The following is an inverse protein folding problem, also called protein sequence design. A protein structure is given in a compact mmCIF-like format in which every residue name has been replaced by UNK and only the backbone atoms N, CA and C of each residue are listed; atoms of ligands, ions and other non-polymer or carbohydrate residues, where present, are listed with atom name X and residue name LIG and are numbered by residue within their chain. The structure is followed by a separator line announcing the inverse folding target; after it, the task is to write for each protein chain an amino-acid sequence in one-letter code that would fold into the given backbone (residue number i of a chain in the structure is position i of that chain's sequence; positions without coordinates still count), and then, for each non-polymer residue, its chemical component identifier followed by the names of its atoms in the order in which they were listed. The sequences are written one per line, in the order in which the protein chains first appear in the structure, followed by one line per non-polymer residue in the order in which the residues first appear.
data_IF_608752373694
#
_entry.id   IF_608752373694
#
_cell.length_a   1.000
_cell.length_b   1.000
_cell.length_c   1.000
_cell.angle_alpha   90.00
_cell.angle_beta   90.00
_cell.angle_gamma   90.00
#
_symmetry.space_group_name_H-M   'P 1'
#
loop_
_entity.id
_entity.type
_entity.pdbx_description
1 polymer ?
#
# COMPACT_ATOMS: atom_id res chain seq x y z
N UNK A 1 0.75 -38.21 -60.82
CA UNK A 1 0.45 -39.01 -61.97
C UNK A 1 -1.02 -38.95 -62.54
N UNK A 2 -1.71 -38.16 -63.42
CA UNK A 2 -1.23 -37.29 -64.32
C UNK A 2 -2.17 -36.49 -64.57
N UNK A 3 -2.81 -35.49 -65.32
CA UNK A 3 -1.65 -34.25 -66.16
C UNK A 3 -2.55 -33.42 -66.35
N UNK A 4 -1.89 -32.00 -66.17
CA UNK A 4 -2.24 -31.03 -66.61
C UNK A 4 -2.77 -30.60 -68.54
N UNK A 5 -3.91 -30.35 -68.76
CA UNK A 5 -4.03 -29.73 -69.80
C UNK A 5 -4.91 -28.65 -70.41
N UNK A 6 -3.91 -27.33 -70.89
CA UNK A 6 -4.59 -25.51 -71.27
C UNK A 6 -4.89 -26.16 -72.27
N UNK A 7 -5.75 -25.42 -73.21
CA UNK A 7 -5.97 -23.87 -73.19
C UNK A 7 -6.96 -23.36 -74.13
N UNK A 8 -7.58 -22.29 -74.24
CA UNK A 8 -8.20 -21.58 -75.49
C UNK A 8 -9.57 -21.57 -75.64
N UNK A 9 -10.33 -20.61 -75.67
CA UNK A 9 -10.04 -18.91 -76.21
C UNK A 9 -11.06 -18.55 -76.26
N UNK A 10 -11.55 -17.40 -77.19
CA UNK A 10 -11.77 -15.98 -77.39
C UNK A 10 -13.16 -15.63 -76.43
N UNK A 11 -13.51 -14.42 -76.20
CA UNK A 11 -14.34 -13.10 -77.14
C UNK A 11 -15.87 -13.06 -76.67
N UNK A 12 -16.07 -12.45 -76.06
CA UNK A 12 -17.50 -12.13 -76.86
C UNK A 12 -17.94 -11.30 -78.08
N UNK A 13 -19.20 -11.38 -78.08
CA UNK A 13 -19.91 -10.27 -78.27
C UNK A 13 -21.53 -10.17 -78.10
N UNK A 14 -21.40 -8.96 -77.66
CA UNK A 14 -22.91 -8.19 -77.29
C UNK A 14 -24.04 -8.98 -77.56
N UNK A 15 -24.93 -9.03 -77.33
CA UNK A 15 -26.68 -9.15 -77.49
C UNK A 15 -27.59 -9.40 -76.50
N UNK A 16 -28.13 -8.27 -75.58
CA UNK A 16 -29.21 -7.66 -74.99
C UNK A 16 -29.50 -8.45 -74.25
N UNK A 17 -30.48 -7.59 -72.91
CA UNK A 17 -31.70 -7.97 -72.25
C UNK A 17 -31.60 -9.40 -71.15
N UNK A 18 -30.79 -9.70 -69.86
CA UNK A 18 -31.50 -10.07 -69.03
C UNK A 18 -31.56 -9.25 -67.38
N UNK A 19 -33.01 -8.35 -67.09
CA UNK A 19 -32.88 -8.15 -65.54
C UNK A 19 -32.01 -8.61 -65.05
N UNK A 20 -30.76 -7.83 -64.36
CA UNK A 20 -30.28 -8.52 -63.36
C UNK A 20 -31.35 -7.68 -61.56
N UNK A 21 -32.29 -8.84 -61.60
CA UNK A 21 -33.23 -8.61 -60.23
C UNK A 21 -32.02 -7.82 -59.18
N UNK A 22 -32.15 -6.38 -59.16
CA UNK A 22 -31.67 -5.51 -57.72
C UNK A 22 -32.11 -6.98 -56.53
N UNK A 23 -30.92 -7.69 -55.67
CA UNK A 23 -31.53 -7.97 -54.80
C UNK A 23 -31.92 -6.56 -53.80
N UNK A 24 -33.45 -7.31 -53.51
CA UNK A 24 -34.10 -6.80 -52.33
C UNK A 24 -33.55 -6.94 -51.19
N UNK A 25 -32.75 -5.53 -50.22
CA UNK A 25 -32.44 -5.87 -48.88
C UNK A 25 -33.75 -5.84 -48.40
N UNK A 26 -33.72 -6.70 -47.63
CA UNK A 26 -35.25 -7.02 -47.09
C UNK A 26 -34.98 -6.14 -46.00
N UNK A 27 -36.39 -4.80 -46.10
CA UNK A 27 -36.40 -4.70 -44.96
C UNK A 27 -36.75 -5.13 -43.11
N UNK A 28 -36.63 -4.57 -42.56
CA UNK A 28 -36.87 -4.68 -40.94
C UNK A 28 -38.01 -5.76 -41.10
N UNK A 29 -38.27 -6.48 -40.61
CA UNK A 29 -39.67 -7.59 -40.54
C UNK A 29 -40.70 -6.78 -39.64
N UNK A 30 -41.73 -6.33 -40.04
CA UNK A 30 -42.93 -5.66 -39.15
C UNK A 30 -42.53 -5.95 -37.82
N UNK A 31 -42.35 -7.09 -37.28
CA UNK A 31 -41.79 -7.51 -35.68
C UNK A 31 -40.44 -7.10 -35.05
N UNK A 32 -39.73 -7.07 -36.16
CA UNK A 32 -38.19 -6.52 -35.54
C UNK A 32 -38.54 -4.93 -35.43
N UNK A 33 -38.99 -4.22 -36.54
CA UNK A 33 -39.58 -2.90 -35.88
C UNK A 33 -40.19 -2.36 -34.81
N UNK A 34 -41.26 -3.30 -34.50
CA UNK A 34 -42.06 -3.08 -33.31
C UNK A 34 -41.04 -3.88 -32.09
N UNK A 35 -40.25 -4.67 -32.07
CA UNK A 35 -39.83 -4.71 -30.71
C UNK A 35 -38.90 -3.46 -30.54
N UNK A 36 -37.69 -3.04 -31.73
CA UNK A 36 -36.78 -1.86 -31.36
C UNK A 36 -37.96 -0.70 -30.77
N UNK A 37 -39.19 -0.79 -31.28
CA UNK A 37 -39.65 0.49 -30.97
C UNK A 37 -40.08 0.60 -29.75
N UNK A 38 -41.04 -0.81 -29.18
CA UNK A 38 -41.11 -1.14 -27.67
C UNK A 38 -39.84 -0.55 -26.48
N UNK A 39 -38.70 -1.34 -27.31
CA UNK A 39 -37.19 -1.31 -26.62
C UNK A 39 -36.70 0.59 -26.70
N UNK A 40 -37.23 0.98 -27.49
CA UNK A 40 -36.97 2.72 -27.56
C UNK A 40 -37.95 3.01 -26.32
N UNK A 41 -39.36 2.82 -26.48
CA UNK A 41 -40.38 3.58 -25.72
C UNK A 41 -39.75 2.72 -23.76
N UNK A 42 -38.88 1.65 -23.62
CA UNK A 42 -38.66 1.58 -22.25
C UNK A 42 -37.51 2.08 -22.00
N UNK A 43 -36.61 2.37 -22.90
CA UNK A 43 -35.23 3.29 -22.24
C UNK A 43 -36.00 4.74 -22.66
N UNK A 44 -36.50 5.64 -23.22
CA UNK A 44 -37.30 6.25 -22.95
C UNK A 44 -38.08 6.96 -21.68
N UNK A 45 -38.80 5.73 -21.17
CA UNK A 45 -39.03 5.70 -19.80
C UNK A 45 -38.73 5.87 -18.76
N UNK A 46 -37.57 5.11 -18.45
CA UNK A 46 -36.53 5.08 -17.71
C UNK A 46 -35.51 5.90 -17.77
N UNK A 47 -35.53 6.71 -19.15
CA UNK A 47 -34.83 8.22 -18.83
C UNK A 47 -35.49 9.07 -17.86
N UNK A 48 -36.66 8.95 -18.63
CA UNK A 48 -37.81 10.08 -17.76
C UNK A 48 -37.62 10.17 -16.18
N UNK A 49 -38.05 8.80 -15.92
CA UNK A 49 -38.17 8.21 -14.80
C UNK A 49 -36.68 8.91 -13.99
N UNK A 50 -35.15 8.65 -14.05
CA UNK A 50 -33.85 9.15 -13.63
C UNK A 50 -34.22 10.57 -14.19
N UNK A 51 -34.55 11.66 -14.54
CA UNK A 51 -34.39 12.75 -14.90
C UNK A 51 -35.88 13.31 -13.88
N UNK A 52 -37.01 12.70 -13.91
CA UNK A 52 -37.84 13.20 -12.67
C UNK A 52 -38.11 12.76 -11.49
N UNK A 53 -36.99 11.98 -10.84
CA UNK A 53 -36.62 11.32 -10.04
C UNK A 53 -36.44 12.47 -8.85
N UNK A 54 -36.98 12.42 -7.44
CA UNK A 54 -36.38 13.28 -6.24
C UNK A 54 -35.14 12.64 -5.77
N UNK A 55 -34.37 13.74 -5.46
CA UNK A 55 -33.22 13.56 -4.40
C UNK A 55 -33.29 12.19 -3.29
N UNK A 56 -32.45 11.71 -3.47
CA UNK A 56 -32.61 10.60 -2.60
C UNK A 56 -31.33 10.36 -2.22
N UNK A 57 -30.94 9.43 -1.15
CA UNK A 57 -29.68 8.47 -0.45
C UNK A 57 -29.17 8.14 -1.88
N UNK A 58 -29.56 7.44 -2.36
CA UNK A 58 -29.22 7.11 -3.46
C UNK A 58 -28.22 7.72 -4.93
N UNK A 59 -28.79 9.01 -4.65
CA UNK A 59 -28.17 10.37 -5.13
C UNK A 59 -26.83 11.10 -4.61
N UNK A 60 -27.16 10.76 -3.22
CA UNK A 60 -26.01 11.32 -2.27
C UNK A 60 -24.71 10.07 -1.99
N UNK A 61 -25.69 8.54 -2.49
CA UNK A 61 -24.34 8.01 -2.49
C UNK A 61 -23.23 8.23 -3.84
N UNK A 62 -23.53 7.93 -4.99
CA UNK A 62 -23.63 8.62 -6.36
C UNK A 62 -22.07 9.52 -6.19
N UNK A 63 -22.84 10.47 -5.19
CA UNK A 63 -22.30 12.11 -5.43
C UNK A 63 -20.81 11.78 -3.97
N UNK A 64 -21.33 10.78 -3.25
CA UNK A 64 -20.03 10.67 -2.31
C UNK A 64 -18.93 9.49 -3.14
N UNK A 65 -18.76 8.52 -4.23
CA UNK A 65 -18.58 7.88 -4.77
C UNK A 65 -17.82 8.30 -5.70
N UNK A 66 -18.11 9.33 -6.75
CA UNK A 66 -17.59 9.96 -7.81
C UNK A 66 -17.18 11.27 -6.88
N UNK A 67 -17.13 11.69 -5.54
CA UNK A 67 -16.16 12.84 -5.00
C UNK A 67 -15.16 12.25 -4.37
N UNK A 68 -15.26 10.97 -4.18
CA UNK A 68 -13.77 9.79 -3.59
C UNK A 68 -12.67 10.34 -4.40
N UNK A 69 -12.69 10.06 -6.08
CA UNK A 69 -11.86 9.92 -7.22
C UNK A 69 -11.47 11.82 -7.22
N UNK A 70 -12.07 12.66 -7.16
CA UNK A 70 -11.81 13.73 -7.17
C UNK A 70 -11.46 14.29 -5.69
N UNK A 71 -11.41 13.71 -4.64
CA UNK A 71 -11.00 13.68 -3.98
C UNK A 71 -9.38 13.47 -3.62
N UNK A 72 -9.33 12.10 -3.97
CA UNK A 72 -7.64 11.69 -4.45
C UNK A 72 -6.85 12.24 -5.76
N UNK A 73 -7.81 12.40 -6.30
CA UNK A 73 -6.63 13.26 -7.72
C UNK A 73 -6.11 14.73 -6.60
N UNK A 74 -6.91 15.24 -6.48
CA UNK A 74 -6.46 16.41 -5.62
C UNK A 74 -5.75 16.30 -4.37
N UNK A 75 -5.45 15.31 -3.62
CA UNK A 75 -4.64 14.85 -2.59
C UNK A 75 -3.66 14.92 -3.25
N UNK A 76 -3.23 13.65 -3.98
CA UNK A 76 -2.02 13.15 -4.79
C UNK A 76 -1.49 14.08 -5.63
N UNK A 77 -2.43 15.26 -6.40
CA UNK A 77 -1.95 16.29 -7.05
C UNK A 77 -1.49 17.79 -5.71
N UNK A 78 -2.08 17.57 -4.62
CA UNK A 78 -1.33 18.84 -3.96
C UNK A 78 -0.28 17.94 -3.13
N UNK A 79 -0.57 16.99 -2.40
CA UNK A 79 0.64 16.45 -1.46
C UNK A 79 2.09 16.22 -2.12
N UNK A 80 2.32 16.08 -3.50
CA UNK A 80 4.16 16.17 -4.17
C UNK A 80 4.75 17.53 -3.75
N UNK A 81 3.99 18.72 -3.31
CA UNK A 81 4.34 20.17 -3.03
C UNK A 81 4.92 20.52 -1.67
N UNK A 82 4.43 19.46 -1.08
CA UNK A 82 4.86 19.16 0.37
C UNK A 82 5.95 18.21 0.74
N UNK A 83 5.41 16.88 0.07
CA UNK A 83 6.32 15.93 -0.45
C UNK A 83 7.82 16.18 -1.19
N UNK A 84 7.81 17.56 -1.90
CA UNK A 84 8.85 17.80 -2.53
C UNK A 84 10.48 18.43 -1.89
N UNK A 85 9.57 19.25 -0.51
CA UNK A 85 10.48 19.92 0.62
C UNK A 85 11.78 18.53 1.15
N UNK A 86 10.53 17.32 1.55
CA UNK A 86 11.23 16.04 2.12
C UNK A 86 12.37 15.56 1.29
N UNK A 87 11.88 15.38 -0.32
CA UNK A 87 13.23 14.76 -1.12
C UNK A 87 13.80 15.84 -1.55
N UNK A 88 14.08 16.76 -1.36
CA UNK A 88 14.89 17.72 -1.29
C UNK A 88 16.22 17.48 -0.18
N UNK A 89 15.43 17.95 0.95
CA UNK A 89 16.37 17.18 2.01
C UNK A 89 16.89 15.93 2.15
N UNK A 90 16.39 15.21 2.01
CA UNK A 90 16.86 13.55 1.79
C UNK A 90 17.85 13.19 0.56
N UNK A 91 17.73 13.59 -0.91
CA UNK A 91 17.60 13.94 -2.20
C UNK A 91 18.85 13.98 -2.87
N UNK A 92 18.15 15.56 -2.57
CA UNK A 92 18.93 16.77 -3.13
C UNK A 92 20.06 17.18 -2.41
N UNK A 93 20.92 17.47 -3.65
CA UNK A 93 22.75 18.37 -3.15
C UNK A 93 21.97 19.13 -2.23
N UNK A 94 22.95 19.68 -1.40
CA UNK A 94 22.45 20.73 -0.39
C UNK A 94 21.03 21.06 0.16
N UNK A 95 20.28 19.54 0.05
CA UNK A 95 19.40 19.95 0.95
C UNK A 95 17.96 20.09 0.20
N UNK A 96 18.24 20.58 -1.17
CA UNK A 96 17.03 20.99 -2.23
C UNK A 96 16.87 19.99 -3.23
N UNK A 97 15.85 19.90 -3.92
CA UNK A 97 15.82 19.83 -5.14
C UNK A 97 16.26 20.49 -6.16
N UNK A 98 17.21 20.29 -7.44
CA UNK A 98 17.64 21.38 -8.11
C UNK A 98 16.02 21.77 -8.90
N UNK A 99 15.97 23.12 -9.63
CA UNK A 99 14.92 23.59 -9.61
C UNK A 99 14.40 23.09 -10.91
N UNK A 100 15.09 22.46 -11.67
CA UNK A 100 14.12 21.47 -13.00
C UNK A 100 14.23 19.98 -11.88
N UNK A 101 14.41 19.55 -11.32
CA UNK A 101 13.88 18.19 -10.93
C UNK A 101 12.83 18.84 -9.92
N UNK A 102 12.80 19.77 -8.78
CA UNK A 102 11.78 20.01 -8.33
C UNK A 102 10.41 20.28 -8.93
N UNK A 103 10.46 21.50 -10.54
CA UNK A 103 9.89 21.39 -11.49
C UNK A 103 9.09 20.00 -12.22
N UNK A 104 10.14 19.28 -12.32
CA UNK A 104 10.10 17.96 -12.74
C UNK A 104 8.62 17.09 -12.56
N UNK A 105 9.09 16.93 -10.65
CA UNK A 105 8.14 16.12 -10.24
C UNK A 105 6.58 16.92 -10.08
N UNK A 106 6.34 18.12 -9.97
CA UNK A 106 5.04 18.55 -9.82
C UNK A 106 4.23 19.23 -11.23
N UNK A 107 4.85 19.14 -12.44
CA UNK A 107 4.62 18.90 -13.48
C UNK A 107 4.22 18.07 -14.00
N UNK A 108 4.90 16.80 -14.10
CA UNK A 108 5.21 15.72 -14.62
C UNK A 108 2.96 15.37 -14.19
N UNK A 109 2.73 15.22 -13.15
CA UNK A 109 1.24 15.08 -13.32
C UNK A 109 0.34 15.52 -13.93
N UNK A 110 0.62 16.81 -13.92
CA UNK A 110 -0.46 18.05 -15.05
C UNK A 110 -0.45 17.81 -16.25
N UNK A 111 0.99 17.21 -16.72
CA UNK A 111 1.02 16.71 -18.05
C UNK A 111 0.58 15.22 -18.60
N UNK A 112 1.05 14.41 -17.71
CA UNK A 112 0.15 13.48 -17.70
C UNK A 112 -1.48 13.39 -17.37
N UNK A 113 -2.18 13.80 -17.03
CA UNK A 113 -3.37 14.50 -16.61
C UNK A 113 -3.77 14.95 -18.27
N UNK A 114 -3.54 15.94 -19.05
CA UNK A 114 -3.50 16.44 -20.08
C UNK A 114 -3.44 15.13 -21.17
N UNK A 115 -2.64 14.07 -21.34
CA UNK A 115 -2.39 12.92 -21.60
C UNK A 115 -3.73 12.23 -21.73
N UNK A 116 -3.87 11.83 -20.50
CA UNK A 116 -5.35 11.19 -19.74
C UNK A 116 -6.92 11.45 -20.32
N UNK A 117 -6.82 12.81 -20.13
CA UNK A 117 -7.79 13.19 -20.90
C UNK A 117 -8.16 12.89 -22.00
N UNK A 118 -7.58 13.18 -23.10
CA UNK A 118 -7.78 12.62 -24.34
C UNK A 118 -7.65 11.31 -24.35
N UNK A 119 -7.04 11.11 -24.11
CA UNK A 119 -6.96 9.02 -24.35
C UNK A 119 -8.02 8.46 -24.27
N UNK A 120 -8.13 8.51 -22.48
CA UNK A 120 -9.29 8.00 -21.86
C UNK A 120 -10.90 8.10 -22.59
N UNK A 121 -10.28 10.10 -22.36
CA UNK A 121 -12.09 10.59 -23.35
C UNK A 121 -12.39 9.44 -24.93
N UNK A 122 -10.95 9.32 -25.50
CA UNK A 122 -11.56 8.64 -27.08
C UNK A 122 -11.61 7.44 -26.76
N UNK A 123 -10.92 6.35 -25.65
CA UNK A 123 -10.92 5.16 -25.48
C UNK A 123 -12.04 4.79 -24.88
N UNK A 124 -12.79 5.75 -23.98
CA UNK A 124 -14.28 5.39 -23.09
C UNK A 124 -15.28 5.49 -24.40
N UNK A 125 -15.46 6.12 -25.41
CA UNK A 125 -16.54 6.27 -26.45
C UNK A 125 -16.16 5.03 -27.22
N UNK A 126 -15.06 4.48 -27.20
CA UNK A 126 -15.06 2.89 -27.94
C UNK A 126 -15.39 1.74 -27.41
N UNK A 127 -14.65 1.77 -26.29
CA UNK A 127 -14.71 0.77 -25.48
C UNK A 127 -15.86 0.34 -24.29
N UNK A 128 -16.16 1.78 -24.15
CA UNK A 128 -17.20 2.31 -23.43
C UNK A 128 -16.68 2.36 -21.96
N UNK A 129 -17.62 3.05 -21.29
CA UNK A 129 -17.13 4.17 -20.14
C UNK A 129 -17.15 3.52 -18.98
N UNK A 130 -18.20 2.50 -18.80
CA UNK A 130 -18.00 1.77 -17.79
C UNK A 130 -16.60 0.63 -17.68
N UNK A 131 -16.43 0.22 -18.80
CA UNK A 131 -14.60 -0.93 -18.54
C UNK A 131 -13.95 0.55 -18.36
N UNK A 132 -13.50 1.78 -18.63
CA UNK A 132 -12.28 2.26 -18.48
C UNK A 132 -12.29 3.20 -17.64
N UNK A 133 -13.42 2.93 -16.18
CA UNK A 133 -13.33 3.55 -15.25
C UNK A 133 -12.61 2.82 -14.17
N UNK A 134 -12.60 1.46 -14.40
CA UNK A 134 -12.07 0.51 -13.63
C UNK A 134 -10.28 0.09 -14.05
N UNK A 135 -10.24 0.62 -15.08
CA UNK A 135 -8.51 0.86 -15.81
C UNK A 135 -7.96 2.08 -15.39
N UNK A 136 -8.80 3.40 -15.38
CA UNK A 136 -8.12 4.32 -14.88
C UNK A 136 -7.39 4.47 -13.63
N UNK A 137 -8.22 3.34 -12.83
CA UNK A 137 -8.14 3.63 -11.09
C UNK A 137 -7.06 2.25 -11.17
N UNK A 138 -7.20 1.69 -11.95
CA UNK A 138 -6.10 0.47 -11.49
C UNK A 138 -4.60 0.97 -12.14
N UNK A 139 -4.72 2.20 -12.83
CA UNK A 139 -3.46 2.89 -13.06
C UNK A 139 -3.36 3.49 -11.71
N UNK A 140 -4.14 4.53 -11.61
CA UNK A 140 -4.11 5.47 -10.19
C UNK A 140 -3.33 4.55 -9.17
N UNK A 141 -3.87 3.40 -8.80
CA UNK A 141 -3.32 2.64 -7.46
C UNK A 141 -1.88 1.79 -7.85
N UNK A 142 -1.85 1.51 -8.93
CA UNK A 142 -0.82 1.00 -9.54
C UNK A 142 0.62 1.95 -9.37
N UNK A 143 0.10 2.92 -10.25
CA UNK A 143 1.66 4.23 -9.90
C UNK A 143 1.67 5.01 -8.78
N UNK A 144 0.31 4.78 -8.24
CA UNK A 144 0.92 5.51 -6.77
C UNK A 144 1.58 5.07 -5.50
N UNK A 145 1.14 3.51 -5.96
CA UNK A 145 1.58 2.71 -4.61
C UNK A 145 3.45 2.80 -5.41
N UNK A 146 3.45 2.54 -6.90
CA UNK A 146 5.04 2.46 -7.34
C UNK A 146 5.78 3.44 -7.27
N UNK A 147 5.26 4.49 -7.26
CA UNK A 147 5.71 5.99 -6.40
C UNK A 147 6.35 6.00 -5.29
N UNK A 148 5.11 4.95 -4.16
CA UNK A 148 5.65 4.97 -2.82
C UNK A 148 6.69 3.70 -2.80
N UNK A 149 7.19 3.02 -3.78
CA UNK A 149 8.21 2.15 -3.59
C UNK A 149 9.78 2.89 -3.92
N UNK A 150 9.97 4.02 -4.94
CA UNK A 150 10.63 4.15 -5.83
C UNK A 150 12.40 4.06 -4.67
N UNK A 151 13.09 3.57 -4.97
CA UNK A 151 14.49 3.84 -4.00
C UNK A 151 15.72 4.52 -4.86
N UNK A 152 16.56 4.44 -4.39
CA UNK A 152 17.11 4.76 -5.25
C UNK A 152 18.56 3.78 -5.68
N UNK A 153 19.61 3.70 -7.04
CA UNK A 153 19.99 2.56 -7.52
C UNK A 153 21.32 3.04 -8.34
N UNK A 154 22.30 2.47 -8.50
CA UNK A 154 23.45 2.38 -9.00
C UNK A 154 23.14 3.38 -10.66
N UNK A 155 22.45 2.57 -11.22
CA UNK A 155 22.21 3.14 -12.58
C UNK A 155 20.86 4.30 -12.78
N UNK A 156 19.94 4.47 -11.48
CA UNK A 156 18.67 5.50 -12.19
C UNK A 156 18.28 6.36 -10.72
N UNK A 157 18.20 7.39 -11.14
CA UNK A 157 18.38 8.86 -10.15
C UNK A 157 16.81 8.70 -9.56
N UNK A 158 16.69 8.76 -8.55
CA UNK A 158 15.14 8.61 -8.08
C UNK A 158 14.23 9.44 -8.58
N UNK A 159 14.71 10.94 -8.35
CA UNK A 159 13.64 11.96 -8.70
C UNK A 159 12.90 11.45 -10.52
N UNK A 160 14.31 10.96 -11.14
CA UNK A 160 13.87 10.66 -12.94
C UNK A 160 12.80 9.56 -12.53
N UNK A 161 13.36 8.37 -11.83
CA UNK A 161 11.68 7.43 -12.06
C UNK A 161 10.82 7.70 -11.11
N UNK A 162 10.43 8.55 -10.31
CA UNK A 162 9.21 9.28 -9.57
C UNK A 162 8.60 10.40 -10.56
N UNK A 163 9.48 10.94 -11.43
CA UNK A 163 8.97 11.91 -12.05
C UNK A 163 7.80 11.14 -13.40
N UNK A 164 8.61 9.78 -13.62
CA UNK A 164 7.97 8.86 -15.11
C UNK A 164 6.56 8.01 -13.67
N UNK A 165 6.48 7.71 -12.69
CA UNK A 165 5.59 7.37 -12.59
C UNK A 165 4.57 8.48 -11.78
N UNK A 166 5.26 9.83 -11.21
CA UNK A 166 3.92 10.61 -11.56
C UNK A 166 3.18 10.93 -12.44
N UNK A 167 3.71 11.41 -13.86
CA UNK A 167 3.53 10.94 -15.31
C UNK A 167 2.35 9.83 -15.55
N UNK A 168 2.90 8.63 -15.43
CA UNK A 168 1.73 7.79 -15.64
C UNK A 168 0.84 7.77 -14.23
N UNK A 169 0.46 8.50 -13.28
CA UNK A 169 -0.65 8.62 -12.62
C UNK A 169 -1.53 9.85 -12.58
N UNK A 170 -0.64 10.90 -13.36
CA UNK A 170 -1.39 11.54 -13.69
C UNK A 170 -2.45 11.47 -15.06
N UNK A 171 -1.52 10.10 -15.98
CA UNK A 171 -2.71 9.87 -17.39
C UNK A 171 -3.65 9.27 -16.51
N UNK A 172 -3.58 8.57 -15.47
CA UNK A 172 -4.83 7.68 -15.08
C UNK A 172 -5.48 8.99 -14.13
N UNK A 173 -5.28 9.81 -13.13
CA UNK A 173 -6.41 10.92 -12.97
C UNK A 173 -6.81 11.68 -14.42
N UNK A 174 -5.94 11.75 -15.18
CA UNK A 174 -6.80 12.52 -16.88
C UNK A 174 -8.16 11.44 -16.91
N UNK A 175 -7.77 10.55 -17.11
CA UNK A 175 -8.88 9.38 -17.46
C UNK A 175 -9.96 9.96 -16.46
N UNK A 176 -9.74 9.61 -15.08
CA UNK A 176 -11.12 10.13 -13.79
C UNK A 176 -11.96 11.42 -14.36
N UNK A 177 -11.73 12.43 -14.85
CA UNK A 177 -12.31 13.67 -15.03
C UNK A 177 -13.44 13.57 -16.05
N UNK A 178 -13.40 12.91 -17.75
CA UNK A 178 -14.33 12.70 -18.52
C UNK A 178 -14.94 11.48 -17.97
N UNK A 179 -14.75 10.47 -17.22
CA UNK A 179 -15.49 9.22 -17.27
C UNK A 179 -16.26 10.01 -16.09
N UNK A 180 -15.58 10.20 -14.24
CA UNK A 180 -16.51 10.69 -13.65
C UNK A 180 -17.73 11.79 -13.65
N UNK A 181 -17.25 12.38 -15.03
CA UNK A 181 -18.14 13.82 -15.10
C UNK A 181 -19.11 13.62 -15.46
N UNK A 182 -19.06 12.16 -16.64
CA UNK A 182 -20.78 11.48 -17.37
C UNK A 182 -21.53 10.95 -16.39
N UNK A 183 -20.37 9.59 -15.56
CA UNK A 183 -21.09 8.77 -14.56
C UNK A 183 -22.01 9.85 -13.33
N UNK A 184 -21.62 11.21 -12.99
CA UNK A 184 -22.64 11.59 -11.96
C UNK A 184 -23.28 12.66 -13.04
N UNK A 185 -23.17 12.94 -13.86
CA UNK A 185 -24.04 13.57 -14.80
C UNK A 185 -25.37 12.91 -15.20
N UNK A 186 -25.06 11.68 -15.52
CA UNK A 186 -26.11 10.39 -15.67
C UNK A 186 -27.19 9.82 -14.87
N UNK A 187 -26.89 10.31 -13.86
CA UNK A 187 -27.56 9.23 -12.30
C UNK A 187 -28.31 10.63 -11.65
N UNK A 188 -27.78 11.91 -12.25
CA UNK A 188 -28.69 12.75 -12.05
C UNK A 188 -29.67 13.31 -12.20
N UNK A 189 -30.73 14.15 -11.44
CA UNK A 189 -32.07 14.37 -11.60
C UNK A 189 -32.06 15.78 -12.46
N UNK A 190 -32.72 16.08 -13.22
CA UNK A 190 -32.65 17.51 -14.19
C UNK A 190 -32.44 18.64 -13.82
N UNK A 191 -33.33 18.58 -12.46
CA UNK A 191 -33.28 19.93 -11.53
C UNK A 191 -32.07 20.17 -10.56
N UNK A 192 -31.25 18.75 -10.10
CA UNK A 192 -30.06 19.27 -9.31
C UNK A 192 -28.75 18.46 -9.80
N UNK A 193 -28.88 18.46 -10.79
CA UNK A 193 -27.58 17.73 -11.79
C UNK A 193 -26.47 18.78 -11.50
N UNK A 194 -26.51 19.91 -11.93
CA UNK A 194 -25.21 21.50 -11.69
C UNK A 194 -25.18 21.03 -10.49
N UNK A 195 -25.68 20.97 -8.82
CA UNK A 195 -25.76 20.85 -7.59
C UNK A 195 -25.28 19.69 -7.27
N UNK A 196 -24.95 18.65 -8.01
CA UNK A 196 -24.83 16.87 -7.41
C UNK A 196 -23.29 17.13 -8.15
N UNK A 197 -22.91 17.79 -9.82
CA UNK A 197 -21.72 18.00 -10.56
C UNK A 197 -20.91 18.68 -9.44
N UNK A 198 -21.24 19.64 -9.06
CA UNK A 198 -20.52 20.80 -8.04
C UNK A 198 -20.00 20.48 -7.04
N UNK A 199 -20.97 19.33 -5.98
CA UNK A 199 -20.69 19.06 -5.12
C UNK A 199 -19.79 17.58 -5.23
N UNK A 200 -19.35 17.18 -6.29
CA UNK A 200 -18.44 15.79 -6.65
C UNK A 200 -16.74 17.22 -7.30
N UNK A 201 -17.23 17.93 -7.67
CA UNK A 201 -15.94 18.35 -7.82
C UNK A 201 -15.33 19.45 -6.43
N UNK A 202 -16.50 20.02 -5.93
CA UNK A 202 -15.64 20.36 -4.29
C UNK A 202 -15.31 19.63 -3.84
N UNK A 203 -15.37 18.66 -3.69
CA UNK A 203 -14.71 17.26 -3.17
C UNK A 203 -13.10 17.28 -3.31
N UNK A 204 -12.61 17.95 -4.26
CA UNK A 204 -10.61 18.02 -4.74
C UNK A 204 -10.88 19.35 -3.58
N UNK A 205 -11.21 20.27 -2.91
CA UNK A 205 -10.87 21.08 -1.74
C UNK A 205 -10.39 20.42 -0.59
N UNK A 206 -11.52 19.01 -0.35
CA UNK A 206 -11.06 18.38 0.92
C UNK A 206 -10.22 17.47 0.54
N UNK A 207 -9.90 17.03 -0.52
CA UNK A 207 -8.73 16.19 -0.51
C UNK A 207 -7.55 17.23 -0.56
N UNK A 208 -7.24 18.44 -1.03
CA UNK A 208 -5.77 19.30 -0.87
C UNK A 208 -5.99 19.88 0.72
N UNK A 209 -7.16 20.00 1.51
CA UNK A 209 -7.10 20.03 2.40
C UNK A 209 -6.18 18.75 3.54
N UNK A 210 -6.85 17.92 3.22
CA UNK A 210 -6.41 16.42 3.76
C UNK A 210 -5.04 16.11 3.29
N UNK A 211 -4.33 16.67 3.15
CA UNK A 211 -2.83 16.24 2.17
C UNK A 211 -2.27 17.62 3.18
N UNK A 212 -2.84 18.75 3.51
CA UNK A 212 -2.20 19.23 4.16
C UNK A 212 -1.82 19.07 5.73
N UNK A 213 -3.09 18.28 5.70
CA UNK A 213 -3.56 17.84 7.06
C UNK A 213 -2.65 17.01 7.73
N UNK A 214 -2.75 15.99 6.73
CA UNK A 214 -1.96 14.49 7.37
C UNK A 214 -0.50 15.06 7.45
N UNK A 215 0.28 15.92 5.99
CA UNK A 215 1.34 16.31 6.36
C UNK A 215 1.83 17.15 7.23
N UNK A 216 0.82 17.59 7.79
CA UNK A 216 0.97 18.35 9.34
C UNK A 216 0.85 17.33 10.36
N UNK A 217 0.67 16.45 9.98
CA UNK A 217 0.14 15.76 11.31
C UNK A 217 1.60 14.86 11.38
N UNK A 218 1.84 14.51 10.41
CA UNK A 218 3.21 13.64 10.18
C UNK A 218 4.48 14.48 10.68
N UNK A 219 4.61 15.62 10.61
CA UNK A 219 5.97 16.55 10.75
C UNK A 219 5.37 17.13 12.31
N UNK A 220 4.48 17.08 12.63
CA UNK A 220 4.45 17.46 13.89
C UNK A 220 4.77 16.10 14.80
N UNK A 221 4.45 14.49 14.30
CA UNK A 221 4.65 13.48 15.48
C UNK A 221 6.25 13.30 15.02
N UNK A 222 6.97 13.99 13.79
CA UNK A 222 8.42 13.76 13.74
C UNK A 222 9.14 15.08 14.25
N UNK A 223 8.30 16.16 14.64
CA UNK A 223 9.43 17.08 15.08
C UNK A 223 10.13 17.52 16.31
N UNK A 224 10.12 16.33 17.57
CA UNK A 224 10.98 16.08 18.08
C UNK A 224 12.50 15.66 17.92
N UNK A 225 11.95 14.81 16.92
CA UNK A 225 13.48 13.62 16.18
C UNK A 225 13.77 14.56 15.78
N UNK A 226 13.17 15.27 14.57
CA UNK A 226 13.68 16.20 13.37
C UNK A 226 14.38 17.41 13.99
N UNK A 227 14.29 18.01 15.18
CA UNK A 227 14.71 18.85 15.85
C UNK A 227 15.87 18.86 16.84
N UNK A 228 16.41 17.09 17.02
CA UNK A 228 17.01 16.76 17.50
C UNK A 228 18.12 16.27 16.98
N UNK A 229 17.79 16.44 15.77
CA UNK A 229 19.47 16.16 14.88
C UNK A 229 20.62 16.69 14.46
N UNK A 230 21.54 16.84 15.22
CA UNK A 230 22.67 17.49 15.24
C UNK A 230 23.05 18.41 13.92
N UNK A 231 22.85 17.54 12.93
CA UNK A 231 23.27 18.33 11.84
C UNK A 231 22.48 17.79 10.14
N UNK A 232 21.78 18.79 9.45
CA UNK A 232 21.11 18.74 8.11
C UNK A 232 21.94 17.91 7.37
N UNK A 233 23.15 17.25 7.47
CA UNK A 233 23.26 16.28 6.78
C UNK A 233 23.35 14.80 7.10
N UNK A 234 22.20 14.38 8.43
CA UNK A 234 22.28 13.54 8.82
C UNK A 234 21.09 13.52 9.11
N UNK A 235 19.78 13.64 7.87
CA UNK A 235 18.26 13.81 8.14
C UNK A 235 17.74 11.55 8.44
N UNK A 236 18.65 11.06 9.25
CA UNK A 236 18.12 9.55 9.28
C UNK A 236 16.61 9.52 9.92
N UNK A 237 16.26 10.50 10.36
CA UNK A 237 14.71 10.36 10.87
C UNK A 237 13.49 10.36 9.63
N UNK A 238 14.15 11.19 8.40
CA UNK A 238 13.55 11.27 7.02
C UNK A 238 13.74 9.65 6.36
N UNK A 239 14.94 9.42 6.80
CA UNK A 239 15.24 8.10 5.60
C UNK A 239 14.50 6.94 6.73
N UNK A 240 14.19 6.61 7.71
CA UNK A 240 13.71 6.13 8.73
C UNK A 240 12.46 5.43 8.20
N UNK A 241 11.66 6.55 7.78
CA UNK A 241 10.46 6.16 6.88
C UNK A 241 10.97 5.14 5.50
N UNK A 242 11.50 4.94 5.42
CA UNK A 242 11.46 3.39 4.61
C UNK A 242 12.05 2.98 4.37
N UNK A 243 12.99 2.14 5.65
CA UNK A 243 13.81 0.72 5.36
C UNK A 243 12.69 0.07 6.89
N UNK A 244 12.52 -1.28 5.68
CA UNK A 244 12.23 -2.43 6.65
C UNK A 244 13.27 -3.73 6.74
N UNK A 245 13.54 -4.16 8.05
CA UNK A 245 14.26 -4.99 8.26
C UNK A 245 13.39 -6.09 8.13
N UNK A 246 13.64 -7.43 7.80
CA UNK A 246 12.43 -8.92 8.18
C UNK A 246 13.13 -9.70 7.79
N UNK A 247 12.45 -10.98 7.64
CA UNK A 247 12.96 -12.55 7.01
C UNK A 247 13.81 -12.59 5.72
N UNK A 248 14.64 -13.14 5.23
CA UNK A 248 15.02 -13.75 4.21
C UNK A 248 13.55 -13.85 3.11
N UNK A 249 12.97 -14.91 3.00
CA UNK A 249 11.65 -14.80 2.38
C UNK A 249 10.90 -13.76 2.65
N UNK A 250 10.49 -13.31 4.06
CA UNK A 250 9.98 -11.53 3.76
C UNK A 250 10.62 -10.92 2.57
N UNK A 251 12.01 -10.36 2.85
CA UNK A 251 12.49 -9.80 1.56
C UNK A 251 12.16 -10.05 0.12
N UNK A 252 11.86 -11.45 0.21
CA UNK A 252 12.05 -11.97 -1.01
C UNK A 252 10.35 -11.71 -2.01
N UNK A 253 9.38 -12.09 -1.10
CA UNK A 253 7.83 -11.43 -1.04
C UNK A 253 8.08 -10.04 -1.20
N UNK A 254 8.59 -9.23 -0.60
CA UNK A 254 8.46 -7.66 -1.06
C UNK A 254 9.59 -7.14 -2.08
N UNK A 255 9.86 -8.31 -2.85
CA UNK A 255 10.57 -7.54 -3.96
C UNK A 255 9.93 -7.12 -4.91
N UNK A 256 10.12 -6.19 -5.87
CA UNK A 256 11.49 -5.29 -6.07
C UNK A 256 11.39 -4.17 -5.43
N UNK A 257 11.44 -4.08 -3.59
CA UNK A 257 10.78 -2.91 -2.78
C UNK A 257 13.00 -2.71 -2.63
N UNK A 258 12.98 -1.46 -2.78
CA UNK A 258 14.77 -1.22 -2.54
C UNK A 258 14.24 -0.69 -1.33
N UNK A 259 14.47 -0.85 -0.01
CA UNK A 259 15.15 -0.50 1.30
C UNK A 259 14.45 -1.93 2.22
N UNK A 260 13.93 -2.92 1.80
CA UNK A 260 13.90 -3.90 2.77
C UNK A 260 15.12 -4.72 2.78
N UNK A 261 15.49 -5.08 3.69
CA UNK A 261 16.40 -6.26 3.60
C UNK A 261 16.04 -7.26 4.23
N UNK A 262 16.26 -8.75 4.22
CA UNK A 262 16.19 -9.49 4.65
C UNK A 262 17.75 -10.30 5.57
N UNK A 263 17.03 -10.44 6.83
CA UNK A 263 18.22 -11.06 7.63
C UNK A 263 18.36 -12.35 8.12
N UNK A 264 19.26 -12.67 7.65
CA UNK A 264 19.76 -14.44 8.32
C UNK A 264 19.87 -14.85 9.67
N UNK A 265 19.55 -15.46 10.77
CA UNK A 265 19.91 -16.08 11.99
C UNK A 265 21.18 -15.47 12.15
N UNK A 266 21.70 -14.93 13.70
CA UNK A 266 22.33 -14.02 13.38
C UNK A 266 23.55 -13.47 12.91
N UNK A 267 22.74 -12.90 11.80
CA UNK A 267 23.21 -11.76 10.54
C UNK A 267 22.94 -10.26 11.77
N UNK A 268 23.99 -9.39 11.79
CA UNK A 268 24.23 -8.51 12.06
C UNK A 268 24.15 -7.50 10.81
N UNK A 269 23.22 -5.72 11.23
CA UNK A 269 23.20 -4.73 10.27
C UNK A 269 23.82 -3.49 11.39
N UNK A 270 24.72 -2.38 10.56
CA UNK A 270 24.15 -1.17 11.48
C UNK A 270 23.31 -0.39 10.61
N UNK A 271 22.89 0.27 11.78
CA UNK A 271 21.86 1.08 11.41
C UNK A 271 22.36 2.56 12.04
N UNK A 272 22.05 3.90 11.93
CA UNK A 272 22.44 5.04 12.53
C UNK A 272 21.18 5.94 12.57
N UNK A 273 20.25 5.85 13.46
CA UNK A 273 18.85 6.45 14.45
C UNK A 273 19.05 7.48 15.34
N UNK A 274 18.66 8.86 14.66
CA UNK A 274 18.13 9.80 15.66
C UNK A 274 20.03 10.18 16.26
N UNK A 275 20.60 10.02 14.91
CA UNK A 275 22.58 10.54 15.44
C UNK A 275 23.09 9.33 16.43
N UNK A 276 22.45 8.17 16.31
CA UNK A 276 22.84 6.90 17.50
C UNK A 276 23.36 5.83 16.51
N UNK A 277 24.54 5.01 15.95
CA UNK A 277 25.01 4.05 15.46
C UNK A 277 24.20 3.01 16.74
N UNK A 278 23.29 1.96 16.26
CA UNK A 278 22.24 0.81 16.60
C UNK A 278 23.07 -0.21 15.88
N UNK A 279 23.37 -1.66 16.29
CA UNK A 279 23.19 -2.93 15.63
C UNK A 279 22.14 -3.10 15.77
N UNK A 280 21.49 -4.24 14.76
CA UNK A 280 20.24 -4.78 15.07
C UNK A 280 20.89 -6.39 14.44
N UNK A 281 20.95 -7.06 15.70
CA UNK A 281 21.55 -8.89 15.29
C UNK A 281 20.00 -9.48 14.80
N UNK A 282 19.76 -10.16 13.67
CA UNK A 282 18.61 -11.00 13.71
C UNK A 282 18.79 -12.49 15.23
N UNK A 283 17.79 -13.00 15.49
CA UNK A 283 17.99 -13.82 16.05
C UNK A 283 16.88 -15.42 15.58
N UNK A 284 16.95 -16.44 15.91
CA UNK A 284 15.96 -17.54 14.97
C UNK A 284 14.77 -17.32 16.07
N UNK A 285 14.27 -18.02 15.11
CA UNK A 285 12.67 -18.03 15.39
C UNK A 285 11.85 -19.12 14.88
N UNK A 286 10.75 -20.04 15.63
CA UNK A 286 9.98 -20.86 14.94
C UNK A 286 8.74 -20.36 15.45
N UNK A 287 7.89 -20.10 13.94
CA UNK A 287 6.88 -20.12 14.56
C UNK A 287 5.71 -21.40 13.59
N UNK A 288 5.91 -21.49 12.39
CA UNK A 288 5.23 -22.39 11.35
C UNK A 288 6.65 -23.45 10.98
N UNK A 289 6.10 -24.77 10.99
CA UNK A 289 7.71 -25.57 10.44
C UNK A 289 7.31 -25.26 9.09
N UNK A 290 8.67 -24.56 8.65
CA UNK A 290 9.42 -23.99 7.58
C UNK A 290 8.39 -22.27 7.26
N UNK A 291 8.34 -21.84 8.24
CA UNK A 291 7.61 -20.37 8.35
C UNK A 291 9.06 -19.64 8.76
N UNK A 292 9.33 -18.40 7.91
CA UNK A 292 10.56 -17.79 8.76
C UNK A 292 9.80 -16.54 9.63
N UNK A 293 9.99 -16.59 10.72
CA UNK A 293 10.07 -15.60 11.92
C UNK A 293 11.36 -14.83 12.35
N UNK A 294 11.41 -14.04 12.57
CA UNK A 294 12.51 -13.02 12.80
C UNK A 294 11.85 -12.31 14.19
N UNK A 295 13.29 -12.56 15.23
CA UNK A 295 13.86 -11.58 16.76
C UNK A 295 14.84 -10.68 16.17
N UNK A 296 14.95 -10.16 17.38
CA UNK A 296 16.05 -9.47 17.16
C UNK A 296 16.34 -8.82 18.43
N UNK A 297 18.06 -8.52 18.58
CA UNK A 297 18.81 -7.95 19.28
C UNK A 297 19.10 -6.44 19.01
N UNK A 298 18.53 -5.81 19.98
CA UNK A 298 19.16 -3.64 19.61
C UNK A 298 20.14 -3.84 20.39
N UNK A 299 21.77 -3.74 20.26
CA UNK A 299 22.92 -3.35 20.61
C UNK A 299 22.91 -1.57 20.26
N UNK A 300 23.57 -0.83 21.08
CA UNK A 300 23.97 0.33 21.09
C UNK A 300 25.15 1.07 22.10
N UNK A 301 26.04 1.94 21.53
CA UNK A 301 26.93 1.71 22.80
C UNK A 301 26.76 2.17 23.85
N UNK A 302 25.92 3.55 23.76
CA UNK A 302 25.18 3.77 25.14
C UNK A 302 24.82 3.13 26.07
N UNK A 303 24.03 1.73 25.73
CA UNK A 303 23.91 0.75 26.80
C UNK A 303 24.73 0.54 27.32
N UNK A 304 26.25 0.77 27.25
CA UNK A 304 27.08 0.01 28.01
C UNK A 304 27.60 -1.51 28.22
N UNK A 305 27.93 -2.02 29.03
CA UNK A 305 28.45 -3.31 29.28
C UNK A 305 28.39 -3.70 30.42
N UNK A 306 27.38 -4.69 31.09
CA UNK A 306 27.49 -5.72 32.31
C UNK A 306 28.39 -7.05 32.33
N UNK A 307 29.24 -7.30 33.39
CA UNK A 307 30.55 -8.16 32.92
C UNK A 307 30.92 -8.41 31.82
N UNK A 308 31.50 -7.30 30.97
CA UNK A 308 32.65 -7.77 29.70
C UNK A 308 31.47 -7.67 28.76
N UNK A 309 29.92 -7.99 28.62
CA UNK A 309 28.89 -8.38 27.32
C UNK A 309 28.55 -6.81 27.14
N UNK A 310 28.13 -6.76 25.71
CA UNK A 310 27.46 -5.60 25.18
C UNK A 310 25.69 -5.48 26.02
N UNK A 311 25.36 -4.61 26.57
CA UNK A 311 23.96 -4.46 27.10
C UNK A 311 23.07 -3.89 25.87
N UNK A 312 22.15 -4.98 26.19
CA UNK A 312 21.26 -5.03 24.58
C UNK A 312 19.73 -5.16 25.25
N UNK A 313 18.84 -4.40 24.41
CA UNK A 313 17.09 -4.61 24.15
C UNK A 313 17.02 -6.32 23.39
N UNK A 314 16.46 -6.96 23.94
CA UNK A 314 15.88 -8.25 23.13
C UNK A 314 14.50 -8.56 23.17
N UNK A 315 14.28 -8.59 21.16
CA UNK A 315 12.71 -8.92 20.96
C UNK A 315 12.42 -9.98 20.43
N UNK A 316 11.96 -10.70 21.16
CA UNK A 316 11.74 -11.86 20.83
C UNK A 316 10.85 -12.74 19.00
N UNK A 317 9.92 -11.70 19.02
CA UNK A 317 9.14 -11.73 17.44
C UNK A 317 8.62 -12.97 17.88
N UNK A 318 7.95 -13.24 17.04
CA UNK A 318 6.40 -14.49 17.42
C UNK A 318 6.85 -16.17 17.27
N UNK A 319 7.12 -16.22 18.23
CA UNK A 319 8.54 -17.59 18.84
C UNK A 319 7.75 -18.51 19.23
N UNK A 320 8.30 -19.88 19.32
CA UNK A 320 8.40 -20.76 20.27
C UNK A 320 9.83 -20.76 21.60
N UNK A 321 9.92 -21.23 22.27
CA UNK A 321 10.69 -21.67 23.06
C UNK A 321 12.17 -22.74 22.36
N UNK A 322 13.11 -21.99 22.08
CA UNK A 322 14.20 -23.17 21.48
C UNK A 322 15.26 -22.83 21.80
N UNK A 323 16.10 -24.05 21.93
CA UNK A 323 17.23 -24.03 22.73
C UNK A 323 18.62 -23.00 21.76
N UNK A 324 18.52 -22.77 20.70
CA UNK A 324 19.21 -21.74 20.22
C UNK A 324 19.46 -20.47 21.10
N UNK A 325 18.05 -19.81 21.49
CA UNK A 325 17.97 -18.44 21.57
C UNK A 325 18.74 -18.27 23.31
N UNK A 326 18.85 -19.53 23.43
CA UNK A 326 19.80 -19.79 25.28
C UNK A 326 21.33 -18.61 24.69
N UNK A 327 21.84 -19.01 23.90
CA UNK A 327 23.26 -18.90 22.83
C UNK A 327 22.92 -17.03 23.01
N UNK A 328 22.18 -16.24 23.36
CA UNK A 328 21.96 -14.90 23.67
C UNK A 328 22.43 -14.71 24.73
N UNK A 329 22.59 -15.21 25.62
CA UNK A 329 23.41 -14.82 27.61
C UNK A 329 24.86 -15.03 26.98
N UNK A 330 25.28 -15.94 26.39
CA UNK A 330 26.72 -15.98 25.93
C UNK A 330 27.30 -14.93 25.07
N UNK A 331 26.79 -14.40 24.34
CA UNK A 331 26.87 -12.53 23.67
C UNK A 331 26.41 -11.62 24.28
N UNK A 332 25.56 -11.53 25.16
CA UNK A 332 25.20 -10.29 25.42
C UNK A 332 24.40 -10.42 26.80
N UNK A 333 24.65 -8.99 27.23
CA UNK A 333 23.62 -8.87 28.67
C UNK A 333 22.27 -7.89 28.45
N UNK A 334 20.92 -9.16 28.73
CA UNK A 334 20.11 -8.45 27.98
C UNK A 334 19.54 -7.48 29.24
N UNK A 335 19.32 -6.48 28.60
CA UNK A 335 19.01 -5.48 29.95
C UNK A 335 17.34 -5.59 29.99
N UNK A 336 17.07 -5.61 28.90
CA UNK A 336 15.13 -5.61 28.22
C UNK A 336 14.89 -6.83 27.00
N UNK A 337 14.28 -7.55 28.09
CA UNK A 337 13.50 -8.73 27.53
C UNK A 337 12.05 -8.39 26.88
N UNK A 338 11.78 -8.25 25.62
CA UNK A 338 10.70 -8.21 25.46
C UNK A 338 9.75 -9.39 24.23
N UNK A 339 9.00 -10.37 25.12
CA UNK A 339 8.81 -11.45 24.69
C UNK A 339 7.18 -11.12 24.18
N UNK A 340 6.81 -11.68 22.71
CA UNK A 340 5.68 -12.27 22.45
C UNK A 340 5.03 -13.14 22.68
N UNK A 341 3.88 -13.41 23.52
CA UNK A 341 3.46 -14.15 24.65
C UNK A 341 2.23 -14.46 23.94
N UNK A 342 1.11 -15.52 24.43
CA UNK A 342 -0.20 -15.54 24.41
C UNK A 342 -0.63 -16.94 23.92
N UNK A 343 0.45 -17.68 23.47
CA UNK A 343 -0.05 -19.24 23.34
C UNK A 343 -0.62 -19.76 22.23
N UNK A 344 -0.56 -18.66 20.97
CA UNK A 344 -1.34 -19.35 19.80
C UNK A 344 -1.25 -20.33 19.53
N UNK A 345 -2.27 -21.07 18.72
CA UNK A 345 -2.16 -22.47 18.58
C UNK A 345 -3.13 -22.44 17.66
N UNK A 346 -2.62 -23.44 15.90
CA UNK A 346 -3.32 -23.61 15.40
C UNK A 346 -3.40 -25.20 15.43
N UNK A 347 -4.87 -25.63 14.97
CA UNK A 347 -5.45 -26.48 15.08
C UNK A 347 -5.25 -27.69 13.67
N UNK A 348 -4.27 -28.43 13.54
CA UNK A 348 -4.22 -29.53 12.18
C UNK A 348 -4.45 -30.67 12.42
N UNK A 349 -4.62 -31.56 11.44
CA UNK A 349 -5.06 -33.11 11.47
C UNK A 349 -4.48 -33.49 12.46
N UNK A 350 -3.16 -33.57 12.49
CA UNK A 350 -2.46 -34.32 13.40
C UNK A 350 -2.28 -33.59 14.75
N UNK A 351 -3.13 -32.50 15.25
CA UNK A 351 -3.08 -32.04 16.56
C UNK A 351 -2.91 -30.52 16.55
N UNK A 352 -3.36 -30.04 17.86
CA UNK A 352 -2.73 -28.75 17.76
C UNK A 352 -1.19 -28.28 17.90
N UNK A 353 -0.35 -27.13 17.31
CA UNK A 353 0.71 -26.88 17.08
C UNK A 353 0.34 -25.65 17.82
N UNK A 354 1.26 -25.44 18.70
CA UNK A 354 1.47 -24.28 19.08
C UNK A 354 2.69 -23.27 18.31
N UNK A 355 2.45 -21.94 18.14
CA UNK A 355 3.35 -20.92 17.10
C UNK A 355 4.13 -19.95 18.29
N UNK A 356 3.10 -19.31 19.40
CA UNK A 356 4.13 -18.42 20.47
C UNK A 356 4.29 -19.48 21.57
N UNK A 357 5.22 -18.82 22.32
CA UNK A 357 5.60 -18.74 23.91
C UNK A 357 3.76 -18.30 24.79
N UNK A 358 4.26 -19.78 25.58
CA UNK A 358 3.28 -19.50 26.84
C UNK A 358 4.08 -18.69 27.93
N UNK A 359 3.38 -18.46 28.96
CA UNK A 359 4.01 -18.13 30.22
C UNK A 359 5.11 -19.00 30.66
N UNK A 360 5.14 -20.20 31.01
CA UNK A 360 5.86 -20.88 31.29
C UNK A 360 7.76 -21.00 30.63
N UNK A 361 7.15 -20.90 29.01
CA UNK A 361 8.18 -20.81 28.07
C UNK A 361 8.76 -19.24 28.13
N UNK A 362 8.13 -18.40 28.31
CA UNK A 362 8.36 -17.27 28.62
C UNK A 362 9.49 -16.94 29.74
N UNK A 363 8.83 -17.26 31.30
CA UNK A 363 9.49 -17.11 32.24
C UNK A 363 11.04 -18.30 32.03
N UNK A 364 10.71 -19.32 31.59
CA UNK A 364 12.11 -19.84 31.07
C UNK A 364 13.17 -19.31 30.59
N UNK A 365 12.45 -18.70 29.24
CA UNK A 365 13.44 -18.11 28.78
C UNK A 365 14.21 -16.95 29.26
N UNK A 366 13.32 -15.69 30.21
CA UNK A 366 13.66 -14.75 30.73
C UNK A 366 14.97 -15.41 32.10
N UNK A 367 14.46 -16.70 32.79
CA UNK A 367 15.99 -16.85 33.21
C UNK A 367 16.78 -17.23 33.18
N UNK A 368 17.21 -17.84 31.54
CA UNK A 368 18.03 -18.37 31.22
C UNK A 368 18.57 -17.43 30.29
N UNK A 369 18.48 -16.35 29.65
CA UNK A 369 18.85 -14.72 29.55
C UNK A 369 19.40 -13.96 30.64
N UNK A 370 19.38 -14.57 31.63
CA UNK A 370 19.84 -13.87 32.37
C UNK A 370 19.47 -12.39 32.72
N UNK A 371 18.21 -12.28 31.81
CA UNK A 371 17.59 -10.67 31.73
C UNK A 371 17.52 -9.96 32.85
N UNK A 372 17.39 -8.63 32.77
CA UNK A 372 17.31 -7.70 34.31
C UNK A 372 15.39 -7.60 34.36
N UNK A 373 14.96 -7.28 33.35
CA UNK A 373 13.39 -6.93 32.81
C UNK A 373 12.72 -7.39 31.75
N UNK A 374 12.11 -8.32 32.11
CA UNK A 374 10.62 -8.67 31.33
C UNK A 374 9.48 -7.88 31.02
N UNK A 375 9.42 -7.91 30.02
CA UNK A 375 8.21 -6.95 29.49
C UNK A 375 7.10 -7.93 28.22
N UNK A 376 6.10 -8.26 28.45
CA UNK A 376 5.35 -8.72 27.83
C UNK A 376 4.75 -8.13 26.71
N UNK A 377 4.61 -8.99 25.84
CA UNK A 377 3.97 -8.28 24.58
C UNK A 377 3.08 -9.82 23.63
N UNK A 378 2.43 -8.83 22.78
CA UNK A 378 1.21 -9.62 21.80
C UNK A 378 1.12 -10.64 22.71
N UNK A 379 0.06 -10.66 23.72
CA UNK A 379 -0.57 -12.03 24.57
C UNK A 379 -1.96 -11.11 24.76
N UNK A 380 -2.32 -10.11 23.74
CA UNK A 380 -4.28 -9.85 23.74
C UNK A 380 -4.43 -9.73 22.51
N UNK A 381 -5.74 -9.13 21.96
CA UNK A 381 -6.54 -8.65 21.08
C UNK A 381 -6.20 -9.45 19.74
N UNK A 382 -6.01 -11.01 19.62
CA UNK A 382 -6.18 -11.52 18.57
C UNK A 382 -7.18 -13.15 19.38
N UNK A 383 -8.39 -13.53 18.61
CA UNK A 383 -9.04 -14.90 18.92
C UNK A 383 -8.05 -16.13 19.12
N UNK A 384 -7.16 -16.22 18.39
CA UNK A 384 -6.34 -17.49 18.38
C UNK A 384 -5.73 -17.28 19.57
N UNK A 385 -4.94 -16.26 20.59
CA UNK A 385 -4.65 -16.36 21.66
C UNK A 385 -5.45 -17.52 22.84
N UNK A 386 -4.60 -18.74 23.71
CA UNK A 386 -5.14 -19.21 24.53
C UNK A 386 -4.64 -18.15 25.67
N UNK A 387 -3.71 -17.66 26.11
CA UNK A 387 -3.74 -17.17 27.31
C UNK A 387 -3.55 -15.64 27.17
N UNK A 388 -4.83 -15.30 28.30
CA UNK A 388 -4.05 -13.55 28.36
C UNK A 388 -3.77 -13.08 29.29
N UNK A 389 -3.51 -11.79 29.73
CA UNK A 389 -2.68 -11.38 30.46
C UNK A 389 -2.92 -11.50 31.71
N UNK A 390 -4.28 -11.95 32.74
CA UNK A 390 -4.47 -12.50 34.05
C UNK A 390 -4.02 -13.80 34.16
N UNK A 391 -4.27 -14.90 32.75
CA UNK A 391 -2.93 -15.94 33.18
C UNK A 391 -1.73 -15.88 33.13
N UNK A 392 -1.32 -15.08 31.99
CA UNK A 392 -0.18 -14.79 31.80
C UNK A 392 0.91 -14.09 33.00
N UNK A 393 0.04 -13.60 33.92
CA UNK A 393 0.58 -12.95 34.81
C UNK A 393 0.72 -14.09 35.87
N UNK A 394 -0.49 -14.67 36.29
CA UNK A 394 -0.61 -16.16 37.31
C UNK A 394 0.19 -17.27 36.35
N UNK A 395 0.93 -17.47 35.62
CA UNK A 395 2.26 -18.26 35.34
C UNK A 395 3.40 -17.39 35.55
N UNK A 396 3.81 -16.33 35.09
CA UNK A 396 4.79 -15.33 36.14
C UNK A 396 5.18 -15.90 37.39
N UNK A 397 4.15 -15.15 38.21
CA UNK A 397 4.08 -15.46 39.74
C UNK A 397 3.93 -17.31 40.19
N UNK A 398 3.78 -17.91 39.61
CA UNK A 398 4.11 -19.82 39.82
C UNK A 398 5.51 -19.57 39.39
N UNK A 399 6.75 -19.23 38.18
CA UNK A 399 7.86 -19.01 38.12
C UNK A 399 8.40 -18.59 38.89
N UNK A 400 8.03 -17.32 39.61
CA UNK A 400 8.39 -16.77 40.12
C UNK A 400 9.65 -15.65 39.97
N UNK A 401 8.85 -14.88 38.64
CA UNK A 401 9.86 -13.94 37.52
C UNK A 401 8.83 -12.58 37.90
N UNK A 402 7.66 -12.21 38.54
CA UNK A 402 7.04 -11.62 38.86
C UNK A 402 7.51 -9.97 39.39
N UNK A 403 8.43 -10.20 39.79
CA UNK A 403 8.88 -8.87 40.73
C UNK A 403 9.73 -8.05 39.35
N UNK A 404 10.37 -8.98 38.27
CA UNK A 404 10.70 -8.14 37.10
C UNK A 404 10.11 -8.26 35.96
N UNK A 405 8.67 -8.47 35.93
CA UNK A 405 7.86 -8.41 34.98
C UNK A 405 7.49 -6.92 34.63
N UNK A 406 7.42 -6.06 33.86
CA UNK A 406 7.21 -4.89 33.11
C UNK A 406 5.94 -4.82 32.06
N UNK A 407 4.74 -4.54 32.87
CA UNK A 407 3.24 -4.54 32.14
C UNK A 407 2.97 -3.58 31.40
N UNK A 408 2.95 -3.43 30.37
CA UNK A 408 2.53 -2.44 29.37
C UNK A 408 1.01 -2.21 29.33
N UNK A 409 0.63 -0.60 29.09
CA UNK A 409 -0.78 -0.41 29.46
C UNK A 409 -1.48 -0.07 27.84
N UNK A 410 -1.70 -0.35 26.70
CA UNK A 410 -2.03 -0.04 25.03
C UNK A 410 -2.00 1.95 25.45
N UNK A 411 -1.40 2.41 24.63
CA UNK A 411 -1.44 3.88 24.34
C UNK A 411 -0.59 4.73 25.42
N UNK A 412 -0.06 4.09 26.45
CA UNK A 412 0.40 5.30 28.27
C UNK A 412 1.51 4.58 27.54
N UNK A 413 2.54 5.69 27.60
CA UNK A 413 3.63 5.73 27.65
C UNK A 413 4.55 5.23 29.09
N UNK A 414 5.14 4.77 28.97
CA UNK A 414 5.96 3.76 30.58
C UNK A 414 7.65 3.89 30.46
N UNK A 415 8.19 4.15 31.17
CA UNK A 415 9.58 4.51 31.62
C UNK A 415 9.84 2.62 32.06
N UNK A 416 10.51 2.14 31.78
CA UNK A 416 11.29 0.48 32.46
C UNK A 416 12.82 0.43 33.13
N UNK A 417 13.31 1.27 32.38
CA UNK A 417 15.02 1.96 32.91
C UNK A 417 15.24 3.21 32.87
#
# INVERSE_FOLDING_TARGET
MADFHESNGSESPFGANGHKTRASVSGPTSAGVMDALALDARRRAALAEIDEARFSWFHAKVCLVAGIGFFTDAYDIFAISIASIMLGYVYGKDQALSKHQDLGVKVATPVGTLVGQVVFGWLADIVGRKKMYGVELLIMVVSTFAQALVGNAAAVDIIAVLIVWRFIMGVGIGGDYPLSAIISSEFAPKKTRGRMMTAVFASQGWGNFTASLVAFIITAAYRDSILAEPALDQLNSVDFMWRVLTTVDGANKLQPRPGVRGLKPWETVELNAGGKQFKVTATPCEHLPGGECIGFILEAKEFGTTDGLPNVIYFSGDTIYIDELVQIQDKYHVVVAILNLGAATVDLPNGPLQLTMDGKQGARLFRELKADVLVPMHYESWNHFKQGGEELAKAFKEEGVDDRVSWLTPGVSKKII
#
